data_IF_330965196508
#
_entry.id   IF_330965196508
#
_cell.length_a   1.000
_cell.length_b   1.000
_cell.length_c   1.000
_cell.angle_alpha   90.00
_cell.angle_beta   90.00
_cell.angle_gamma   90.00
#
_symmetry.space_group_name_H-M   'P 1'
#
loop_
_entity.id
_entity.type
_entity.pdbx_description
1 polymer ?
#
# COMPACT_ATOMS: atom_id res chain seq x y z
N UNK A 1 10.03 -16.05 10.45
CA UNK A 1 9.63 -14.52 9.79
C UNK A 1 8.00 -14.25 10.55
N UNK A 2 8.35 -13.60 11.57
CA UNK A 2 6.95 -12.96 12.18
C UNK A 2 6.51 -11.92 11.46
N UNK A 3 5.36 -12.34 10.79
CA UNK A 3 4.91 -11.52 9.85
C UNK A 3 3.61 -10.88 10.59
N UNK A 4 3.88 -9.44 11.12
CA UNK A 4 3.19 -8.43 11.79
C UNK A 4 1.30 -8.53 11.09
N UNK A 5 0.23 -8.38 11.73
CA UNK A 5 -1.08 -8.56 11.18
C UNK A 5 -1.61 -7.52 10.30
N UNK A 6 -1.01 -6.33 10.14
CA UNK A 6 -0.62 -5.16 9.33
C UNK A 6 0.22 -5.75 7.93
N UNK A 7 0.72 -6.00 8.26
CA UNK A 7 1.59 -6.86 6.89
C UNK A 7 1.22 -7.76 6.54
N UNK A 8 0.08 -8.81 6.75
CA UNK A 8 -0.69 -10.09 6.32
C UNK A 8 -1.69 -8.99 5.58
N UNK A 9 -2.22 -8.31 6.12
CA UNK A 9 -3.42 -7.77 5.52
C UNK A 9 -3.43 -6.82 4.19
N UNK A 10 -2.06 -5.94 3.93
CA UNK A 10 -1.65 -5.76 2.66
C UNK A 10 -1.66 -7.04 1.55
N UNK A 11 -0.73 -8.18 1.66
CA UNK A 11 -0.83 -9.31 1.03
C UNK A 11 -2.65 -9.79 0.84
N UNK A 12 -3.27 -9.91 1.61
CA UNK A 12 -4.54 -10.43 1.06
C UNK A 12 -4.85 -9.43 0.17
N UNK A 13 -5.11 -8.38 0.70
CA UNK A 13 -5.34 -7.20 -0.14
C UNK A 13 -4.99 -7.22 -1.80
N UNK A 14 -3.83 -7.11 -1.57
CA UNK A 14 -3.15 -6.98 -2.80
C UNK A 14 -3.36 -8.61 -3.63
N UNK A 15 -3.00 -9.68 -3.18
CA UNK A 15 -3.91 -10.60 -3.68
C UNK A 15 -5.39 -10.66 -4.56
N UNK A 16 -6.66 -9.56 -3.66
CA UNK A 16 -7.74 -9.74 -4.38
C UNK A 16 -7.76 -8.62 -5.18
N UNK A 17 -7.21 -7.60 -5.41
CA UNK A 17 -7.28 -6.54 -6.19
C UNK A 17 -6.34 -7.29 -7.60
N UNK A 18 -5.50 -7.85 -7.53
CA UNK A 18 -4.61 -8.98 -8.94
C UNK A 18 -5.62 -9.62 -8.99
N UNK A 19 -6.10 -10.90 -8.84
CA UNK A 19 -7.60 -11.44 -9.04
C UNK A 19 -8.52 -10.63 -9.84
N UNK A 20 -8.74 -9.47 -9.38
CA UNK A 20 -10.00 -8.44 -9.81
C UNK A 20 -9.19 -7.64 -10.89
N UNK A 21 -8.35 -7.40 -11.32
CA UNK A 21 -7.02 -6.95 -12.13
C UNK A 21 -7.16 -7.72 -13.35
N UNK A 22 -7.43 -8.99 -13.09
CA UNK A 22 -6.69 -10.40 -14.08
C UNK A 22 -8.23 -10.51 -14.85
N UNK A 23 -9.46 -10.53 -13.81
CA UNK A 23 -10.19 -10.69 -14.44
C UNK A 23 -11.20 -9.69 -15.40
N UNK A 24 -10.74 -8.46 -15.00
CA UNK A 24 -11.47 -7.21 -15.94
C UNK A 24 -10.05 -7.46 -17.50
N UNK A 25 -9.22 -7.47 -17.01
CA UNK A 25 -8.63 -8.07 -18.12
C UNK A 25 -8.47 -8.96 -19.13
N UNK A 26 -9.01 -9.70 -18.94
CA UNK A 26 -8.91 -10.77 -19.81
C UNK A 26 -11.00 -10.43 -20.04
N UNK A 27 -11.84 -9.86 -19.26
CA UNK A 27 -13.21 -9.63 -20.14
C UNK A 27 -12.66 -8.35 -20.97
N UNK A 28 -11.84 -7.48 -21.24
CA UNK A 28 -11.45 -6.22 -21.97
C UNK A 28 -11.13 -6.92 -23.09
N UNK A 29 -10.32 -8.37 -23.14
CA UNK A 29 -9.68 -9.30 -24.15
C UNK A 29 -10.34 -9.65 -24.81
N UNK A 30 -11.77 -10.37 -24.39
CA UNK A 30 -12.02 -11.12 -24.56
C UNK A 30 -13.52 -10.66 -25.37
N UNK A 31 -13.95 -9.09 -25.03
CA UNK A 31 -14.78 -8.48 -25.62
C UNK A 31 -14.31 -7.50 -26.50
N UNK A 32 -12.99 -6.99 -26.60
CA UNK A 32 -12.52 -5.94 -27.52
C UNK A 32 -12.95 -4.44 -26.40
N UNK A 33 -13.65 -4.22 -25.94
CA UNK A 33 -13.94 -3.58 -25.21
C UNK A 33 -12.96 -2.40 -24.27
N UNK A 34 -12.60 -1.55 -23.94
CA UNK A 34 -11.20 -0.70 -23.59
C UNK A 34 -11.41 0.04 -22.66
N UNK A 35 -13.21 0.26 -22.69
CA UNK A 35 -13.50 1.60 -22.09
C UNK A 35 -12.74 1.78 -20.12
N UNK A 36 -12.71 0.94 -19.72
CA UNK A 36 -12.09 0.51 -18.47
C UNK A 36 -10.94 0.39 -17.96
N UNK A 37 -10.44 0.63 -19.48
CA UNK A 37 -8.69 0.50 -19.32
C UNK A 37 -8.07 1.29 -18.17
N UNK A 38 -8.19 2.37 -17.89
CA UNK A 38 -8.02 3.39 -17.33
C UNK A 38 -8.04 2.36 -15.73
N UNK A 39 -9.34 2.02 -15.01
CA UNK A 39 -9.53 1.49 -14.14
C UNK A 39 -8.91 0.30 -14.04
N UNK A 40 -8.49 -0.67 -14.88
CA UNK A 40 -7.79 -1.99 -14.95
C UNK A 40 -6.32 -1.73 -14.42
N UNK A 41 -5.56 -0.40 -15.21
CA UNK A 41 -4.65 0.06 -14.80
C UNK A 41 -4.39 0.77 -13.28
N UNK A 42 -4.88 1.47 -12.80
CA UNK A 42 -4.84 1.21 -11.43
C UNK A 42 -5.16 0.62 -10.28
N UNK A 43 -5.88 -0.52 -10.71
CA UNK A 43 -6.49 -1.58 -9.93
C UNK A 43 -4.59 -2.53 -10.15
N UNK A 44 -4.32 -2.81 -10.80
CA UNK A 44 -2.51 -3.40 -10.95
C UNK A 44 -2.22 -2.82 -10.22
N UNK A 45 -2.04 -1.32 -10.76
CA UNK A 45 -0.84 -0.56 -9.99
C UNK A 45 -0.93 0.05 -8.72
N UNK A 46 -1.82 0.67 -8.22
CA UNK A 46 -2.42 1.03 -6.68
C UNK A 46 -2.92 0.16 -6.11
N UNK A 47 -4.16 -0.99 -6.37
CA UNK A 47 -4.36 -2.19 -5.53
C UNK A 47 -3.05 -3.19 -5.72
N UNK A 48 -2.73 -4.01 -6.68
CA UNK A 48 -1.87 -4.79 -6.08
C UNK A 48 -0.26 -4.74 -6.23
N UNK A 49 0.26 -4.17 -7.09
CA UNK A 49 1.82 -3.78 -6.74
C UNK A 49 1.83 -3.09 -5.41
N UNK A 50 1.35 -1.57 -5.53
CA UNK A 50 1.78 -0.54 -4.37
C UNK A 50 1.19 -1.32 -2.76
N UNK A 51 0.15 -1.97 -2.56
CA UNK A 51 -0.08 -2.62 -1.45
C UNK A 51 0.91 -4.05 -1.58
N UNK A 52 1.48 -5.30 -1.73
CA UNK A 52 2.62 -5.82 -2.27
C UNK A 52 3.75 -5.08 -1.77
N UNK A 53 4.03 -4.38 -2.25
CA UNK A 53 5.53 -3.27 -1.66
C UNK A 53 4.70 -2.83 -0.27
N UNK A 54 4.23 -2.20 -0.09
CA UNK A 54 3.65 -1.75 1.29
C UNK A 54 3.74 -3.10 2.67
N UNK A 55 3.44 -4.43 2.15
CA UNK A 55 3.21 -5.63 2.58
C UNK A 55 4.84 -6.09 3.06
N UNK A 56 5.53 -5.81 1.63
CA UNK A 56 6.91 -6.58 1.22
C UNK A 56 7.92 -5.31 2.37
N UNK A 57 7.91 -3.95 2.16
CA UNK A 57 8.76 -3.01 3.13
C UNK A 57 8.10 -3.01 4.35
N UNK A 58 7.07 -3.20 4.76
CA UNK A 58 6.23 -3.41 6.23
C UNK A 58 7.00 -4.93 7.13
N UNK A 59 7.02 -6.35 5.83
CA UNK A 59 7.30 -7.38 6.83
C UNK A 59 9.23 -7.13 6.63
N UNK A 60 9.79 -6.45 5.92
CA UNK A 60 11.27 -6.45 6.11
C UNK A 60 11.31 -5.16 7.40
N UNK A 61 10.65 -4.08 7.54
CA UNK A 61 10.84 -3.36 8.43
C UNK A 61 9.61 -3.15 9.56
N UNK A 62 9.26 -4.28 10.36
CA UNK A 62 8.50 -4.24 11.43
C UNK A 62 8.12 -2.87 12.02
N UNK A 63 8.94 -1.99 12.39
CA UNK A 63 9.21 -0.62 12.65
C UNK A 63 8.03 0.46 11.76
N UNK A 64 8.23 0.00 10.73
CA UNK A 64 7.07 1.29 9.86
C UNK A 64 5.59 0.74 10.13
N UNK A 65 5.47 -0.54 10.68
CA UNK A 65 4.05 -0.79 10.63
C UNK A 65 3.18 -0.70 11.86
N UNK A 66 4.20 0.20 12.35
CA UNK A 66 3.97 0.09 14.46
C UNK A 66 3.27 1.61 14.56
N UNK A 67 2.57 1.49 15.42
CA UNK A 67 2.12 3.50 16.07
C UNK A 67 0.35 3.83 14.65
N UNK A 68 0.53 5.34 15.49
CA UNK A 68 -0.85 5.90 14.67
C UNK A 68 -1.01 6.35 13.24
N UNK A 69 0.42 6.77 12.63
CA UNK A 69 0.85 7.00 11.61
C UNK A 69 0.86 5.95 10.24
N UNK A 70 1.21 4.78 10.96
CA UNK A 70 0.85 3.35 9.75
C UNK A 70 -0.60 2.97 9.78
N UNK A 71 -1.32 3.03 11.04
CA UNK A 71 -2.82 2.85 10.94
C UNK A 71 -3.30 4.01 10.22
N UNK A 72 -3.14 5.37 10.56
CA UNK A 72 -3.51 6.44 9.43
C UNK A 72 -3.20 5.96 8.21
N UNK A 73 -2.06 6.01 7.30
CA UNK A 73 -1.81 5.31 5.93
C UNK A 73 -2.62 4.54 5.71
N UNK A 74 -2.55 2.89 6.21
CA UNK A 74 -3.39 2.13 6.34
C UNK A 74 -4.65 2.40 5.73
N UNK A 75 -5.44 2.41 6.78
CA UNK A 75 -6.75 3.10 6.35
C UNK A 75 -7.43 4.12 5.51
N UNK A 76 -6.37 5.26 5.34
CA UNK A 76 -6.35 6.57 4.45
C UNK A 76 -6.41 5.71 2.78
N UNK A 77 -4.98 4.88 2.87
CA UNK A 77 -4.65 3.87 1.40
C UNK A 77 -6.11 3.02 1.05
N UNK A 78 -6.70 2.62 2.18
CA UNK A 78 -7.66 1.88 1.58
C UNK A 78 -9.33 2.22 1.41
N UNK A 79 -9.37 3.10 2.60
CA UNK A 79 -10.68 3.70 1.60
C UNK A 79 -10.37 4.76 0.68
N UNK A 80 -9.29 5.42 0.32
CA UNK A 80 -8.87 5.59 -0.59
C UNK A 80 -9.29 5.21 -2.23
N UNK A 81 -8.60 3.96 -2.20
CA UNK A 81 -8.94 3.39 -3.46
C UNK A 81 -9.70 2.83 -4.07
N UNK A 82 -10.56 2.31 -3.17
CA UNK A 82 -11.93 1.77 -3.71
C UNK A 82 -12.75 2.96 -4.02
N UNK A 83 -12.83 4.40 -3.15
CA UNK A 83 -13.60 5.03 -3.68
C UNK A 83 -13.09 5.90 -5.29
N UNK A 84 -12.04 5.96 -5.44
CA UNK A 84 -11.50 6.46 -6.50
C UNK A 84 -11.87 5.34 -7.89
N UNK A 85 -11.83 3.85 -7.70
CA UNK A 85 -11.94 3.39 -8.31
C UNK A 85 -13.28 2.94 -8.54
N UNK A 86 -14.54 2.89 -7.95
CA UNK A 86 -15.19 3.23 -7.84
C UNK A 86 -16.05 4.48 -8.33
N UNK A 87 -15.39 5.40 -8.37
CA UNK A 87 -16.08 6.86 -9.00
C UNK A 87 -15.64 6.71 -10.14
N UNK A 88 -14.90 6.34 -10.57
CA UNK A 88 -13.77 6.72 -11.91
C UNK A 88 -14.55 5.41 -13.00
N UNK A 89 -15.17 4.28 -12.69
CA UNK A 89 -15.91 3.84 -13.20
C UNK A 89 -17.02 4.45 -13.40
N UNK A 90 -18.03 4.97 -12.68
CA UNK A 90 -18.88 5.67 -12.76
C UNK A 90 -18.76 6.58 -13.67
N UNK A 91 -17.71 7.86 -13.60
CA UNK A 91 -16.90 8.53 -14.43
C UNK A 91 -17.11 7.78 -15.96
N UNK A 92 -16.71 7.26 -16.00
CA UNK A 92 -16.50 6.34 -17.33
C UNK A 92 -17.45 5.82 -18.06
N UNK A 93 -18.84 5.34 -16.67
CA UNK A 93 -20.24 5.04 -17.07
C UNK A 93 -21.09 6.06 -17.69
N UNK A 94 -20.37 7.77 -17.90
CA UNK A 94 -21.02 8.36 -18.07
C UNK A 94 -21.90 9.67 -17.07
N UNK A 95 -21.55 9.46 -16.15
CA UNK A 95 -21.99 9.78 -14.41
C UNK A 95 -20.75 11.37 -14.12
N UNK A 96 -21.25 12.32 -15.17
CA UNK A 96 -19.96 13.21 -14.87
C UNK A 96 -19.67 13.76 -13.62
N UNK A 97 -20.83 14.21 -12.83
CA UNK A 97 -21.12 14.67 -11.26
C UNK A 97 -19.86 13.97 -10.30
N UNK A 98 -19.35 12.86 -10.32
CA UNK A 98 -18.22 11.84 -9.62
C UNK A 98 -16.97 12.37 -9.43
N UNK A 99 -16.89 13.50 -10.61
CA UNK A 99 -15.20 13.98 -10.66
C UNK A 99 -15.02 15.07 -9.31
N UNK A 100 -15.59 15.73 -8.81
CA UNK A 100 -15.44 15.84 -7.50
C UNK A 100 -14.63 14.98 -6.17
N UNK A 101 -15.40 13.92 -6.20
CA UNK A 101 -15.29 13.03 -5.46
C UNK A 101 -14.29 12.06 -6.00
N UNK A 102 -13.31 11.85 -7.60
CA UNK A 102 -12.49 11.76 -7.82
C UNK A 102 -11.46 12.39 -7.37
N UNK A 103 -11.35 13.01 -7.61
CA UNK A 103 -9.94 14.23 -7.17
C UNK A 103 -10.00 14.29 -5.43
N UNK A 104 -10.99 14.03 -4.41
CA UNK A 104 -11.00 13.79 -3.04
C UNK A 104 -10.41 12.74 -2.77
N UNK A 105 -10.88 11.63 -3.13
CA UNK A 105 -10.37 10.32 -3.10
C UNK A 105 -8.76 10.05 -3.80
N UNK A 106 -8.38 10.92 -4.70
CA UNK A 106 -7.07 10.90 -5.73
C UNK A 106 -6.02 11.69 -3.88
N UNK A 107 -6.79 12.84 -3.76
CA UNK A 107 -6.11 13.70 -2.55
C UNK A 107 -5.75 12.84 -1.26
N UNK A 108 -7.00 11.80 -0.78
CA UNK A 108 -6.91 11.35 0.05
C UNK A 108 -5.97 10.26 -0.12
N UNK A 109 -5.97 9.39 -1.14
CA UNK A 109 -4.67 8.57 -1.45
C UNK A 109 -2.85 9.33 -1.54
N UNK A 110 -2.82 10.23 -2.17
CA UNK A 110 -1.61 11.20 -1.81
C UNK A 110 -1.21 11.39 -0.27
N UNK A 111 -2.13 11.77 0.20
CA UNK A 111 -1.42 11.84 1.96
C UNK A 111 -1.38 10.88 2.03
N UNK A 112 -2.28 9.98 2.10
CA UNK A 112 -1.71 8.21 2.31
C UNK A 112 -0.11 7.98 1.77
N UNK A 113 0.34 8.31 0.88
CA UNK A 113 1.44 7.77 -0.09
C UNK A 113 2.52 8.88 0.74
N UNK A 114 2.30 10.09 0.84
CA UNK A 114 3.42 11.19 2.04
C UNK A 114 3.49 10.52 3.20
N UNK A 115 2.41 9.96 3.68
CA UNK A 115 2.70 9.02 4.94
C UNK A 115 4.04 8.00 4.61
N UNK A 116 3.55 7.40 4.16
CA UNK A 116 3.97 6.36 3.74
C UNK A 116 5.62 6.74 3.78
N UNK A 117 5.71 7.43 2.59
CA UNK A 117 7.25 8.14 2.34
C UNK A 117 8.22 8.48 3.90
N UNK A 118 7.12 9.12 4.47
CA UNK A 118 7.39 9.62 5.68
C UNK A 118 7.95 8.47 6.56
N UNK A 119 6.91 7.40 6.76
CA UNK A 119 7.41 6.33 7.75
C UNK A 119 8.67 5.30 7.12
N UNK A 120 8.96 5.34 6.13
CA UNK A 120 10.14 4.97 5.14
C UNK A 120 11.49 5.68 5.71
N UNK A 121 11.32 7.16 5.30
CA UNK A 121 12.79 7.59 5.99
C UNK A 121 12.28 7.72 7.23
N UNK A 122 11.69 7.71 8.55
CA UNK A 122 11.99 7.75 9.42
C UNK A 122 12.03 6.23 10.40
N UNK A 123 12.06 5.26 9.76
CA UNK A 123 11.95 4.33 10.47
C UNK A 123 12.74 3.26 9.67
N UNK A 124 13.10 3.27 8.29
CA UNK A 124 14.31 2.20 7.88
C UNK A 124 15.77 3.19 7.89
N UNK A 125 15.98 2.40 9.09
CA UNK A 125 17.51 2.52 8.79
C UNK A 125 17.53 2.53 11.23
N UNK A 126 16.60 3.16 11.70
CA UNK A 126 16.37 2.95 12.79
C UNK A 126 16.49 1.76 13.80
N UNK A 127 16.92 0.97 13.16
CA UNK A 127 17.23 -0.69 13.61
C UNK A 127 18.73 -1.36 13.44
N UNK A 128 19.33 -0.50 13.17
CA UNK A 128 21.00 -1.27 13.40
C UNK A 128 21.86 -0.36 14.52
N UNK A 129 21.78 -0.31 15.82
CA UNK A 129 22.34 -0.28 17.00
C UNK A 129 21.42 -0.90 18.03
N UNK A 130 21.84 -1.90 18.17
CA UNK A 130 22.09 -2.90 19.46
C UNK A 130 23.37 -1.88 20.54
N UNK A 131 23.03 -1.04 21.09
CA UNK A 131 23.49 -0.97 22.13
C UNK A 131 24.41 -2.09 23.17
N UNK A 132 25.15 -3.39 22.97
CA UNK A 132 25.36 -3.56 24.17
C UNK A 132 26.49 -4.90 23.52
N UNK A 133 27.86 -3.88 23.59
CA UNK A 133 29.04 -4.76 23.80
C UNK A 133 30.31 -3.93 24.46
N UNK A 134 29.22 -2.98 25.58
CA UNK A 134 30.65 -2.27 27.10
C UNK A 134 30.04 -2.83 27.92
N UNK A 135 30.39 -4.07 28.23
CA UNK A 135 30.88 -4.34 29.69
C UNK A 135 31.02 -5.85 29.95
N UNK A 136 32.05 -5.98 29.35
CA UNK A 136 33.34 -7.36 30.32
C UNK A 136 34.25 -7.37 29.39
N UNK A 137 35.15 -6.61 30.18
CA UNK A 137 36.68 -6.55 30.40
C UNK A 137 37.08 -6.14 31.81
N UNK A 138 38.29 -7.29 32.37
CA UNK A 138 39.55 -7.50 31.56
C UNK A 138 40.05 -8.55 31.47
N UNK A 139 41.84 -8.37 31.46
CA UNK A 139 42.55 -9.94 30.84
C UNK A 139 42.32 -10.50 31.82
N UNK A 140 42.98 -11.89 32.12
CA UNK A 140 43.54 -12.52 32.88
C UNK A 140 44.91 -13.30 32.10
N UNK A 141 46.08 -12.52 32.78
CA UNK A 141 47.84 -13.13 32.32
C UNK A 141 47.47 -14.39 32.94
N UNK A 142 47.93 -14.81 32.58
CA UNK A 142 49.01 -16.37 32.72
C UNK A 142 48.65 -17.89 31.83
#
# INVERSE_FOLDING_TARGET
MNFNPRSRTWFRLAALYFAFGVLMGVTMGATGDHSLFAVHAHVNLLGWVSMALFGLIGAMHPSMTEGRIAAAQLWTYNVGVPVMLGALTLRLKGFAAVEPLIAIASVLIGCSVLLFVWLVFSRVGVSAQHPNQVAASPPSIR
#
